data_IF_288079676886
#
_entry.id   IF_288079676886
#
_cell.length_a   1.000
_cell.length_b   1.000
_cell.length_c   1.000
_cell.angle_alpha   90.00
_cell.angle_beta   90.00
_cell.angle_gamma   90.00
#
_symmetry.space_group_name_H-M   'P 1'
#
loop_
_entity.id
_entity.type
_entity.pdbx_description
1 polymer ?
#
# COMPACT_ATOMS: atom_id res chain seq x y z
N UNK A 1 0.51 -8.36 0.56
CA UNK A 1 0.80 -7.01 0.33
C UNK A 1 0.08 -6.12 1.06
N UNK A 2 0.55 -5.11 1.08
CA UNK A 2 -0.48 -4.07 2.17
C UNK A 2 -1.30 -2.88 1.34
N UNK A 3 -2.77 -3.40 2.02
CA UNK A 3 -3.34 -2.83 1.23
C UNK A 3 -3.70 -3.43 -0.34
N UNK A 4 -3.77 -4.31 -0.74
CA UNK A 4 -3.84 -5.21 -2.10
C UNK A 4 -5.21 -5.73 -2.18
N UNK A 5 -5.82 -5.70 -2.79
CA UNK A 5 -7.79 -6.34 -2.64
C UNK A 5 -7.91 -6.30 -4.51
N UNK A 6 -8.00 -7.19 -5.58
CA UNK A 6 -7.99 -7.40 -6.72
C UNK A 6 -8.94 -7.25 -7.22
N UNK A 7 -10.15 -7.32 -6.25
CA UNK A 7 -12.03 -7.53 -6.16
C UNK A 7 -12.23 -6.25 -5.94
N UNK A 8 -11.95 -5.72 -5.24
CA UNK A 8 -11.98 -4.24 -4.40
C UNK A 8 -11.08 -2.84 -4.29
N UNK A 9 -10.57 -2.87 -5.92
CA UNK A 9 -10.08 -1.93 -5.80
C UNK A 9 -10.66 -0.39 -6.27
N UNK A 10 -10.67 0.88 -4.86
CA UNK A 10 -11.26 1.85 -4.60
C UNK A 10 -10.28 3.04 -5.14
N UNK A 11 -9.13 2.39 -4.67
CA UNK A 11 -7.89 3.83 -5.11
C UNK A 11 -7.27 3.55 -6.18
N UNK A 12 -6.64 4.53 -7.02
CA UNK A 12 -5.53 4.66 -8.30
C UNK A 12 -4.58 5.17 -7.85
N UNK A 13 -3.09 4.53 -8.34
CA UNK A 13 -2.16 5.33 -8.55
C UNK A 13 -2.43 6.10 -9.55
N UNK A 14 -2.34 7.65 -9.82
CA UNK A 14 -1.55 8.54 -10.80
C UNK A 14 -0.21 8.94 -10.76
N UNK A 15 0.22 8.55 -11.93
CA UNK A 15 1.47 8.71 -12.03
C UNK A 15 1.67 10.25 -12.50
N UNK A 16 2.75 11.60 -11.77
CA UNK A 16 2.90 12.47 -11.53
C UNK A 16 3.13 12.90 -13.25
N UNK A 17 2.55 13.44 -14.25
CA UNK A 17 3.23 13.39 -15.79
C UNK A 17 4.22 14.08 -15.83
N UNK A 18 5.39 14.89 -15.00
CA UNK A 18 6.13 15.76 -15.47
C UNK A 18 6.98 15.81 -14.21
N UNK A 19 8.29 15.09 -14.92
CA UNK A 19 9.58 15.42 -14.27
C UNK A 19 9.87 17.09 -14.42
N UNK A 20 9.50 17.81 -13.07
CA UNK A 20 9.85 19.09 -12.76
C UNK A 20 11.32 19.55 -11.53
N UNK A 21 11.85 19.80 -12.06
CA UNK A 21 12.92 20.31 -11.17
C UNK A 21 12.55 21.48 -10.29
N UNK A 22 12.69 21.20 -9.21
CA UNK A 22 12.39 21.77 -8.33
C UNK A 22 13.64 23.05 -8.21
N UNK A 23 14.86 22.42 -7.98
CA UNK A 23 15.76 23.24 -7.19
C UNK A 23 16.82 22.97 -8.79
N UNK A 24 17.67 24.15 -9.03
CA UNK A 24 18.99 24.11 -9.46
C UNK A 24 20.12 22.84 -9.36
N UNK A 25 20.51 21.86 -10.47
CA UNK A 25 21.42 20.91 -9.82
C UNK A 25 22.51 21.46 -9.85
N UNK A 26 22.98 22.45 -10.65
CA UNK A 26 24.27 23.17 -10.55
C UNK A 26 24.51 24.09 -9.38
N UNK A 27 23.59 24.83 -8.79
CA UNK A 27 23.22 26.03 -7.90
C UNK A 27 22.90 25.68 -6.63
N UNK A 28 22.34 24.64 -6.59
CA UNK A 28 21.48 24.49 -5.14
C UNK A 28 21.72 22.78 -4.92
N UNK A 29 22.49 22.89 -3.61
CA UNK A 29 23.35 21.71 -2.76
C UNK A 29 22.21 20.26 -2.64
N UNK A 30 20.82 21.05 -2.42
CA UNK A 30 19.68 19.89 -2.19
C UNK A 30 18.82 19.30 -3.46
N UNK A 31 19.46 19.30 -4.69
CA UNK A 31 18.84 19.00 -5.74
C UNK A 31 19.23 17.32 -5.95
N UNK A 32 20.21 16.93 -5.37
CA UNK A 32 20.40 15.56 -5.21
C UNK A 32 20.12 14.96 -4.54
N UNK A 33 19.03 15.38 -3.32
CA UNK A 33 18.58 15.06 -2.50
C UNK A 33 16.84 14.96 -2.56
N UNK A 34 16.86 15.49 -3.43
CA UNK A 34 15.43 15.93 -4.02
C UNK A 34 14.61 14.92 -5.26
N UNK A 35 13.44 14.65 -5.02
CA UNK A 35 13.73 14.00 -6.62
C UNK A 35 12.70 14.83 -7.43
N UNK A 36 12.84 15.16 -8.69
CA UNK A 36 12.64 15.85 -9.97
C UNK A 36 10.70 15.28 -10.22
N UNK A 37 10.85 14.61 -9.64
CA UNK A 37 9.36 13.59 -10.48
C UNK A 37 8.40 13.85 -9.13
N UNK A 38 7.05 14.52 -9.29
CA UNK A 38 5.92 14.57 -8.49
C UNK A 38 5.51 13.61 -7.86
N UNK A 39 5.43 13.84 -6.52
CA UNK A 39 4.75 12.30 -6.17
C UNK A 39 3.59 12.24 -6.93
N UNK A 40 3.64 10.62 -7.09
CA UNK A 40 2.59 10.08 -7.20
C UNK A 40 1.43 10.01 -6.30
N UNK A 41 0.07 9.98 -7.23
CA UNK A 41 -0.78 10.84 -5.74
C UNK A 41 -1.82 9.71 -5.94
N UNK A 42 -2.67 9.27 -4.38
CA UNK A 42 -3.70 8.24 -4.79
C UNK A 42 -5.39 8.53 -4.72
N UNK A 43 -5.42 8.63 -5.82
CA UNK A 43 -7.36 9.42 -6.01
C UNK A 43 -8.44 8.29 -5.81
N UNK A 44 -9.09 8.27 -5.40
CA UNK A 44 -10.76 7.58 -4.89
C UNK A 44 -10.53 7.09 -6.70
N UNK A 45 -11.38 5.57 -7.00
CA UNK A 45 -11.87 5.54 -7.96
C UNK A 45 -13.56 6.08 -8.13
N UNK A 46 -13.99 6.11 -6.97
CA UNK A 46 -15.46 5.80 -6.50
C UNK A 46 -15.61 6.36 -5.06
N UNK A 47 -16.77 6.61 -4.48
CA UNK A 47 -17.19 7.18 -3.25
C UNK A 47 -16.47 6.13 -2.25
N UNK A 48 -15.48 6.88 -1.31
CA UNK A 48 -15.45 5.97 -0.55
C UNK A 48 -16.04 5.97 1.36
N UNK A 49 -16.98 5.16 1.58
CA UNK A 49 -17.65 5.61 2.34
C UNK A 49 -16.89 5.16 3.74
N UNK A 50 -17.36 5.92 4.70
CA UNK A 50 -16.45 6.11 6.28
C UNK A 50 -16.21 4.20 6.60
N UNK A 51 -14.89 3.69 7.66
CA UNK A 51 -14.64 2.59 7.84
C UNK A 51 -13.81 1.76 6.77
N UNK A 52 -14.18 2.17 5.56
CA UNK A 52 -13.50 1.69 4.18
C UNK A 52 -11.89 1.41 4.66
N UNK A 53 -11.64 0.40 3.77
CA UNK A 53 -10.21 0.31 3.58
C UNK A 53 -9.78 0.77 2.46
N UNK A 54 -8.58 1.15 1.76
CA UNK A 54 -7.95 1.59 0.80
C UNK A 54 -7.73 0.43 0.10
N UNK A 55 -7.86 0.10 -1.33
CA UNK A 55 -7.04 -1.07 -1.95
C UNK A 55 -6.73 0.10 -3.17
N UNK A 56 -5.68 -0.85 -3.43
CA UNK A 56 -4.75 0.01 -4.48
C UNK A 56 -4.56 -1.57 -5.88
N UNK A 57 -4.83 -1.46 -7.05
CA UNK A 57 -4.40 -2.04 -7.78
C UNK A 57 -2.89 -2.10 -8.48
N UNK A 58 -1.92 -3.10 -8.14
CA UNK A 58 -0.28 -3.04 -8.85
C UNK A 58 -0.48 -4.01 -9.91
N UNK A 59 -1.96 -4.16 -10.60
CA UNK A 59 -1.40 -4.86 -12.33
C UNK A 59 -1.60 -6.40 -12.40
N UNK A 60 -2.10 -6.91 -13.13
CA UNK A 60 -2.33 -8.85 -13.27
C UNK A 60 -0.78 -8.83 -13.55
N UNK A 61 0.17 -8.45 -14.41
CA UNK A 61 1.30 -8.38 -14.75
C UNK A 61 2.39 -8.71 -13.34
N UNK A 62 2.37 -7.64 -12.42
CA UNK A 62 3.07 -7.93 -11.40
C UNK A 62 2.64 -8.93 -10.59
N UNK A 63 1.48 -9.16 -10.79
CA UNK A 63 1.08 -10.81 -9.52
C UNK A 63 1.61 -11.81 -10.56
N UNK A 64 1.29 -11.59 -11.85
CA UNK A 64 1.20 -12.74 -12.71
C UNK A 64 3.08 -12.98 -13.02
N UNK A 65 4.04 -12.63 -12.50
CA UNK A 65 5.11 -12.04 -13.01
C UNK A 65 6.27 -12.88 -11.53
N UNK A 66 4.93 -13.27 -10.68
CA UNK A 66 5.55 -13.55 -8.94
C UNK A 66 5.04 -14.86 -8.85
N UNK A 67 6.13 -16.40 -8.92
CA UNK A 67 5.11 -17.49 -8.44
C UNK A 67 5.00 -17.68 -6.76
N UNK A 68 5.42 -16.51 -6.11
CA UNK A 68 5.19 -16.64 -4.65
C UNK A 68 3.42 -15.99 -4.38
N UNK A 69 3.17 -15.58 -5.27
CA UNK A 69 2.02 -15.21 -5.46
C UNK A 69 0.96 -15.88 -6.53
N UNK A 70 1.19 -17.42 -6.76
CA UNK A 70 0.12 -17.83 -7.81
C UNK A 70 -1.04 -18.77 -6.97
N UNK A 71 -1.12 -18.27 -5.61
CA UNK A 71 -2.22 -18.51 -4.93
C UNK A 71 -3.36 -17.41 -4.57
N UNK A 72 -2.79 -16.56 -4.77
CA UNK A 72 -3.95 -15.29 -4.57
C UNK A 72 -4.85 -15.17 -5.71
N UNK A 73 -5.95 -14.93 -5.52
CA UNK A 73 -6.73 -14.38 -6.57
C UNK A 73 -6.31 -13.10 -7.45
N UNK A 74 -6.88 -12.89 -8.50
CA UNK A 74 -6.42 -12.17 -9.97
C UNK A 74 -8.27 -11.30 -9.75
N UNK A 75 -8.02 -10.02 -10.60
CA UNK A 75 -9.29 -9.71 -10.87
C UNK A 75 -10.53 -10.41 -11.38
N UNK A 76 -9.82 -11.10 -12.51
CA UNK A 76 -10.61 -11.85 -13.76
C UNK A 76 -11.15 -13.23 -13.31
N UNK A 77 -10.54 -13.47 -11.35
CA UNK A 77 -10.79 -15.33 -11.33
C UNK A 77 -12.08 -14.20 -10.23
N UNK A 78 -11.95 -13.06 -9.35
CA UNK A 78 -13.35 -12.89 -8.99
C UNK A 78 -14.58 -12.80 -10.09
N UNK A 79 -14.34 -12.24 -10.74
CA UNK A 79 -15.21 -11.88 -12.35
C UNK A 79 -15.98 -13.26 -12.55
N UNK A 80 -15.15 -14.27 -12.29
CA UNK A 80 -15.54 -15.37 -13.43
C UNK A 80 -16.32 -16.05 -12.20
N UNK A 81 -16.24 -15.92 -10.80
CA UNK A 81 -16.85 -16.56 -9.72
C UNK A 81 -18.11 -15.62 -9.16
N UNK A 82 -18.28 -14.48 -9.56
CA UNK A 82 -19.50 -13.89 -9.78
C UNK A 82 -20.33 -14.15 -10.64
N UNK A 83 -19.93 -14.25 -12.13
CA UNK A 83 -20.94 -15.16 -12.80
C UNK A 83 -21.17 -16.32 -12.65
N UNK A 84 -20.55 -17.33 -12.14
CA UNK A 84 -20.72 -18.14 -11.93
C UNK A 84 -22.00 -18.43 -10.50
N UNK A 85 -21.59 -17.30 -9.19
CA UNK A 85 -22.54 -17.18 -8.75
C UNK A 85 -24.13 -17.17 -9.03
N UNK A 86 -23.91 -15.76 -10.03
CA UNK A 86 -25.20 -15.61 -10.45
C UNK A 86 -25.91 -16.61 -11.38
N UNK A 87 -25.10 -17.08 -12.37
CA UNK A 87 -25.66 -18.72 -12.75
C UNK A 87 -26.26 -19.11 -11.98
N UNK A 88 -25.61 -19.77 -10.96
CA UNK A 88 -26.66 -20.77 -9.89
C UNK A 88 -27.27 -20.19 -9.04
N UNK A 89 -27.71 -19.27 -8.92
CA UNK A 89 -29.00 -18.34 -8.20
C UNK A 89 -29.97 -18.24 -9.08
N UNK A 90 -29.91 -18.73 -10.82
CA UNK A 90 -30.96 -17.97 -11.84
C UNK A 90 -31.58 -19.87 -11.84
N UNK A 91 -30.39 -20.57 -11.80
CA UNK A 91 -30.75 -22.32 -11.68
C UNK A 91 -31.78 -22.56 -9.99
N UNK A 92 -31.10 -22.09 -9.00
CA UNK A 92 -31.70 -22.10 -7.61
C UNK A 92 -33.22 -21.52 -7.55
N UNK A 93 -33.42 -20.56 -8.81
CA UNK A 93 -34.40 -19.60 -8.16
C UNK A 93 -36.35 -19.97 -8.99
N UNK A 94 -35.07 -21.03 -10.44
CA UNK A 94 -36.06 -22.03 -10.82
C UNK A 94 -36.60 -23.42 -10.46
N UNK A 95 -36.07 -23.83 -9.66
CA UNK A 95 -35.63 -25.29 -9.32
C UNK A 95 -35.97 -25.63 -7.82
N UNK A 96 -35.82 -24.21 -7.26
CA UNK A 96 -35.75 -24.12 -5.57
C UNK A 96 -35.43 -25.34 -4.84
N UNK A 97 -34.50 -25.89 -5.41
CA UNK A 97 -34.23 -27.16 -4.46
C UNK A 97 -32.87 -27.30 -4.00
N UNK A 98 -32.36 -26.88 -2.57
CA UNK A 98 -30.82 -26.35 -2.16
C UNK A 98 -30.01 -27.83 -2.09
N UNK A 99 -30.16 -28.86 -2.57
CA UNK A 99 -29.08 -29.80 -2.92
C UNK A 99 -28.69 -29.80 -4.04
N UNK A 100 -28.82 -29.25 -5.21
CA UNK A 100 -28.33 -28.82 -6.40
C UNK A 100 -27.50 -27.86 -5.61
N UNK A 101 -27.37 -27.09 -4.70
CA UNK A 101 -26.57 -26.28 -4.45
C UNK A 101 -24.98 -26.82 -4.29
N UNK A 102 -25.23 -27.98 -3.02
CA UNK A 102 -23.82 -28.91 -2.40
C UNK A 102 -23.53 -29.53 -3.67
N UNK A 103 -24.37 -30.20 -4.72
CA UNK A 103 -23.61 -30.91 -5.86
C UNK A 103 -23.37 -29.84 -6.84
N UNK A 104 -23.53 -28.97 -7.26
CA UNK A 104 -22.78 -27.58 -8.06
C UNK A 104 -21.66 -27.03 -7.53
N UNK A 105 -21.35 -27.01 -6.03
CA UNK A 105 -20.08 -26.60 -5.36
C UNK A 105 -18.82 -27.85 -5.28
N UNK A 106 -19.30 -28.76 -4.86
CA UNK A 106 -18.58 -30.12 -5.42
C UNK A 106 -18.11 -30.34 -6.68
N UNK A 107 -19.48 -30.68 -7.51
CA UNK A 107 -19.02 -30.34 -9.26
C UNK A 107 -17.87 -29.64 -9.68
N UNK A 108 -18.22 -28.19 -9.24
CA UNK A 108 -17.05 -26.98 -9.45
C UNK A 108 -15.91 -26.97 -8.55
N UNK A 109 -15.70 -27.95 -7.69
CA UNK A 109 -14.52 -27.61 -7.24
C UNK A 109 -13.14 -28.87 -7.42
N UNK A 110 -13.90 -29.45 -8.24
CA UNK A 110 -13.62 -31.03 -8.36
C UNK A 110 -12.98 -30.73 -10.68
N UNK A 111 -13.89 -29.72 -10.77
CA UNK A 111 -13.41 -29.59 -12.68
C UNK A 111 -11.55 -29.17 -12.41
N UNK A 112 -11.50 -30.02 -14.07
CA UNK A 112 -9.99 -29.64 -14.16
C UNK A 112 -10.04 -28.36 -15.16
N UNK A 113 -8.81 -27.36 -14.83
CA UNK A 113 -9.11 -26.03 -14.96
C UNK A 113 -9.07 -25.22 -14.02
N UNK A 114 -9.57 -25.66 -12.50
CA UNK A 114 -9.58 -24.75 -11.69
C UNK A 114 -8.17 -24.84 -10.57
N UNK A 115 -7.61 -23.46 -10.93
CA UNK A 115 -6.22 -23.14 -10.44
C UNK A 115 -5.77 -23.06 -8.74
N UNK A 116 -4.81 -22.65 -8.51
CA UNK A 116 -4.83 -22.46 -6.79
C UNK A 116 -5.42 -20.98 -6.52
N UNK A 117 -5.34 -20.29 -7.76
CA UNK A 117 -6.15 -18.77 -7.24
C UNK A 117 -7.63 -18.94 -7.60
N UNK A 118 -8.74 -20.36 -7.90
CA UNK A 118 -9.76 -20.37 -7.93
C UNK A 118 -10.02 -20.95 -6.51
N UNK A 119 -9.50 -21.80 -6.43
CA UNK A 119 -9.76 -22.50 -5.13
C UNK A 119 -9.86 -21.87 -3.75
N UNK A 120 -8.93 -20.61 -3.67
CA UNK A 120 -8.52 -19.58 -2.39
C UNK A 120 -10.00 -18.57 -2.25
N UNK A 121 -10.82 -18.68 -3.50
CA UNK A 121 -12.31 -18.11 -3.44
C UNK A 121 -13.19 -18.92 -3.48
N UNK A 122 -13.03 -20.12 -3.78
CA UNK A 122 -14.54 -21.60 -3.54
C UNK A 122 -14.40 -21.51 -1.96
N UNK A 123 -13.16 -21.58 -1.32
CA UNK A 123 -12.87 -22.17 0.12
C UNK A 123 -14.14 -20.97 1.13
N UNK A 124 -14.11 -19.59 0.34
CA UNK A 124 -14.94 -19.08 1.33
C UNK A 124 -16.37 -18.93 1.09
N UNK A 125 -16.96 -19.76 0.05
CA UNK A 125 -18.41 -20.29 -0.32
C UNK A 125 -18.64 -21.72 0.26
N UNK A 126 -19.69 -22.02 0.92
CA UNK A 126 -19.74 -22.90 2.01
C UNK A 126 -21.08 -23.82 2.01
N UNK A 127 -21.84 -22.34 1.82
CA UNK A 127 -23.36 -22.40 2.06
C UNK A 127 -24.22 -21.60 1.56
N UNK A 128 -25.70 -21.80 1.32
CA UNK A 128 -26.57 -20.63 0.54
C UNK A 128 -26.46 -19.54 1.22
N UNK A 129 -26.38 -19.15 2.33
CA UNK A 129 -26.47 -17.88 3.29
C UNK A 129 -24.91 -17.55 2.76
N UNK A 130 -23.96 -17.88 2.76
CA UNK A 130 -22.46 -17.53 1.95
C UNK A 130 -23.42 -16.64 0.71
N UNK A 131 -24.28 -17.42 -0.06
CA UNK A 131 -24.44 -16.78 -1.57
C UNK A 131 -25.00 -15.36 -1.15
N UNK A 132 -25.97 -15.35 -0.23
CA UNK A 132 -26.70 -14.06 0.23
C UNK A 132 -25.86 -13.35 0.56
N UNK A 133 -25.11 -13.61 1.51
CA UNK A 133 -24.17 -12.45 1.75
C UNK A 133 -22.96 -11.74 0.35
N UNK A 134 -23.43 -12.84 -0.01
CA UNK A 134 -22.47 -12.20 -1.48
C UNK A 134 -23.09 -11.57 -2.67
N UNK A 135 -24.04 -11.89 -2.75
CA UNK A 135 -25.00 -10.36 -3.28
C UNK A 135 -25.15 -9.27 -2.45
N UNK A 136 -25.37 -9.56 -1.13
CA UNK A 136 -25.88 -8.17 -0.53
C UNK A 136 -24.58 -7.34 -0.16
N UNK A 137 -23.46 -7.87 -0.36
CA UNK A 137 -22.34 -7.15 -0.22
C UNK A 137 -21.47 -6.80 -1.90
N UNK A 138 -22.40 -7.39 -2.38
CA UNK A 138 -22.12 -6.51 -4.21
C UNK A 138 -20.94 -7.72 -4.76
N UNK A 139 -20.72 -8.97 -4.64
CA UNK A 139 -19.59 -9.71 -5.08
C UNK A 139 -18.86 -10.49 -4.05
N UNK A 140 -18.25 -11.89 -4.85
CA UNK A 140 -17.34 -12.86 -3.74
C UNK A 140 -15.89 -11.64 -3.38
N UNK A 141 -15.62 -11.42 -4.07
CA UNK A 141 -14.58 -10.06 -3.21
C UNK A 141 -14.97 -9.38 -2.08
N UNK A 142 -16.01 -8.91 -1.94
CA UNK A 142 -16.33 -8.14 -0.85
C UNK A 142 -16.70 -9.23 0.39
N UNK A 143 -16.83 -10.38 0.64
CA UNK A 143 -16.83 -11.27 1.77
C UNK A 143 -15.76 -11.53 2.23
N UNK A 144 -14.24 -11.94 1.47
CA UNK A 144 -12.99 -11.44 1.87
C UNK A 144 -12.42 -10.61 2.79
N UNK A 145 -13.35 -9.42 2.90
CA UNK A 145 -12.83 -8.59 3.42
C UNK A 145 -14.11 -7.67 4.66
N UNK A 146 -13.47 -8.53 6.10
CA UNK A 146 -14.35 -7.91 6.78
C UNK A 146 -13.72 -6.36 7.22
N UNK A 147 -14.18 -5.12 7.58
CA UNK A 147 -14.01 -4.08 8.16
C UNK A 147 -12.68 -4.72 9.08
N UNK A 148 -11.89 -4.14 9.38
CA UNK A 148 -10.62 -4.58 10.18
C UNK A 148 -11.55 -4.12 12.08
N UNK A 149 -12.23 -2.78 12.00
CA UNK A 149 -12.54 -2.23 12.84
C UNK A 149 -14.01 -1.76 12.75
N UNK A 150 -14.69 -1.23 13.77
CA UNK A 150 -16.27 -0.61 13.75
C UNK A 150 -15.92 0.75 13.51
N UNK A 151 -16.89 1.28 13.39
CA UNK A 151 -16.86 3.03 13.34
C UNK A 151 -16.43 3.60 14.44
N UNK A 152 -17.03 3.22 15.29
CA UNK A 152 -16.99 3.77 16.98
C UNK A 152 -15.89 2.78 17.45
N UNK A 153 -14.63 1.99 16.96
CA UNK A 153 -13.61 1.90 17.35
C UNK A 153 -12.62 3.18 16.38
N UNK A 154 -13.17 3.35 15.39
CA UNK A 154 -12.32 4.38 14.77
C UNK A 154 -12.42 5.74 15.10
N UNK A 155 -13.67 5.92 15.62
CA UNK A 155 -13.69 7.41 16.51
C UNK A 155 -13.01 7.36 17.67
N UNK A 156 -12.78 6.37 18.25
CA UNK A 156 -11.94 6.52 19.77
C UNK A 156 -10.65 6.40 19.08
N UNK A 157 -10.32 5.51 18.73
CA UNK A 157 -8.48 4.91 18.31
C UNK A 157 -8.01 5.34 16.90
N UNK A 158 -8.52 5.34 15.84
CA UNK A 158 -8.38 6.14 14.89
C UNK A 158 -7.48 7.20 14.91
N UNK A 159 -6.33 7.31 13.67
CA UNK A 159 -5.84 8.95 13.56
C UNK A 159 -5.97 9.06 12.23
N UNK A 160 -6.48 10.27 12.02
CA UNK A 160 -6.27 10.71 10.59
C UNK A 160 -5.19 11.25 10.38
N UNK A 161 -4.63 11.17 9.09
CA UNK A 161 -3.92 12.04 8.50
C UNK A 161 -3.29 12.64 7.38
N UNK A 162 -4.88 13.54 7.55
CA UNK A 162 -5.27 14.87 6.67
C UNK A 162 -4.58 16.20 6.49
N UNK A 163 -4.32 16.01 7.80
CA UNK A 163 -3.86 17.46 8.48
C UNK A 163 -2.61 17.93 8.21
N UNK A 164 -1.62 16.65 7.45
CA UNK A 164 0.08 16.84 6.85
C UNK A 164 -0.17 16.84 5.42
N UNK A 165 0.07 18.33 4.92
CA UNK A 165 0.51 17.63 2.92
C UNK A 165 1.78 18.19 2.68
N UNK A 166 2.14 18.10 1.68
CA UNK A 166 3.09 18.26 0.89
C UNK A 166 3.50 19.76 0.40
N UNK A 167 4.07 20.28 0.57
CA UNK A 167 4.04 21.55 -0.39
C UNK A 167 5.55 22.31 -0.39
N UNK A 168 5.76 23.16 -1.32
CA UNK A 168 6.93 23.60 -1.67
C UNK A 168 7.33 24.58 -0.42
N UNK A 169 8.99 24.43 -0.01
CA UNK A 169 9.29 25.14 1.40
C UNK A 169 9.44 26.65 0.79
N UNK A 170 9.66 27.13 1.51
CA UNK A 170 9.96 28.46 1.25
C UNK A 170 11.71 28.92 2.30
N UNK A 171 11.89 27.88 2.42
CA UNK A 171 13.37 28.01 2.60
C UNK A 171 14.18 27.66 1.43
N UNK A 172 14.93 28.41 0.90
CA UNK A 172 15.94 28.23 -0.18
C UNK A 172 16.83 27.04 -0.02
N UNK A 173 16.47 25.99 -1.39
CA UNK A 173 17.34 25.20 -1.63
C UNK A 173 16.78 23.73 -1.03
N UNK A 174 15.26 24.06 -0.15
CA UNK A 174 15.22 22.52 0.86
C UNK A 174 14.03 21.81 0.13
N UNK A 175 13.53 22.42 -1.16
CA UNK A 175 12.58 21.65 -2.10
C UNK A 175 11.28 21.87 -0.99
N UNK A 176 10.46 20.34 -0.95
CA UNK A 176 9.56 20.15 -0.65
C UNK A 176 9.54 19.82 1.17
N UNK A 177 8.60 20.51 1.87
CA UNK A 177 8.78 19.91 3.47
C UNK A 177 6.99 19.71 3.41
N UNK A 178 6.78 19.22 4.86
CA UNK A 178 5.40 18.79 5.53
C UNK A 178 4.82 20.20 5.87
N UNK A 179 4.04 20.96 5.92
CA UNK A 179 2.93 21.50 6.06
C UNK A 179 1.34 20.96 6.61
N UNK A 180 1.31 21.99 7.58
CA UNK A 180 -0.13 21.70 8.52
C UNK A 180 -1.42 22.58 7.85
N UNK A 181 -2.46 21.78 7.31
CA UNK A 181 -3.49 22.29 7.52
C UNK A 181 -4.47 23.10 8.46
N UNK A 182 -4.18 22.66 9.66
CA UNK A 182 -4.58 23.37 11.07
C UNK A 182 -3.41 24.05 12.29
N UNK A 183 -4.10 24.27 12.72
CA UNK A 183 -2.64 24.35 14.18
C UNK A 183 -2.35 23.28 14.83
N UNK A 184 -1.33 23.30 15.53
CA UNK A 184 -0.78 22.33 15.72
C UNK A 184 0.01 22.67 17.11
N UNK A 185 -0.39 22.12 18.80
CA UNK A 185 -0.19 22.97 19.70
C UNK A 185 0.98 22.18 20.20
N UNK A 186 2.31 22.71 21.06
CA UNK A 186 3.30 22.08 21.69
C UNK A 186 2.78 20.77 22.00
N UNK A 187 3.42 20.06 22.13
CA UNK A 187 3.01 18.39 22.78
C UNK A 187 2.32 17.84 21.89
N UNK A 188 1.43 18.46 21.24
CA UNK A 188 0.35 17.58 19.86
C UNK A 188 1.15 16.69 19.27
N UNK A 189 0.34 15.40 18.57
CA UNK A 189 0.93 14.78 17.38
C UNK A 189 1.28 15.44 15.78
N UNK A 190 1.88 15.04 15.66
CA UNK A 190 2.16 15.82 14.43
C UNK A 190 1.15 15.18 13.31
N UNK A 191 1.80 13.59 13.28
CA UNK A 191 1.35 12.85 11.95
C UNK A 191 2.43 11.32 12.67
N UNK A 192 1.06 10.31 12.30
CA UNK A 192 1.31 8.96 12.62
C UNK A 192 2.29 8.28 10.86
N UNK A 193 3.10 7.32 11.43
CA UNK A 193 4.01 6.81 9.87
C UNK A 193 3.90 5.30 10.32
N UNK A 194 3.39 4.40 9.80
CA UNK A 194 4.18 2.85 9.73
C UNK A 194 5.54 3.42 9.48
N UNK A 195 6.39 2.40 10.00
CA UNK A 195 8.02 2.37 9.71
C UNK A 195 8.14 0.98 8.63
N UNK A 196 8.85 1.46 7.83
CA UNK A 196 9.88 0.52 7.03
C UNK A 196 10.74 0.53 8.31
N UNK A 197 11.40 -1.52 7.98
CA UNK A 197 12.79 -1.71 8.89
C UNK A 197 13.25 -1.82 8.00
N UNK A 198 15.10 -0.94 7.76
CA UNK A 198 15.92 -1.76 7.13
C UNK A 198 16.99 -1.78 7.34
N UNK A 199 17.99 -2.68 7.08
CA UNK A 199 19.08 -3.05 7.61
C UNK A 199 20.44 -1.82 7.49
N UNK A 200 20.84 -1.46 8.46
CA UNK A 200 21.19 0.37 8.68
C UNK A 200 23.07 -0.08 7.42
N UNK A 201 23.16 -1.27 7.68
CA UNK A 201 24.70 -1.74 6.71
C UNK A 201 23.68 -1.74 4.91
N UNK A 202 23.15 -1.80 4.64
CA UNK A 202 22.64 -1.63 3.28
C UNK A 202 22.88 -0.31 3.01
N UNK A 203 22.56 1.12 3.91
CA UNK A 203 22.23 2.11 3.85
C UNK A 203 24.02 2.67 3.77
N UNK A 204 25.18 2.45 4.87
CA UNK A 204 26.31 2.44 5.13
C UNK A 204 27.26 2.04 3.68
N UNK A 205 27.34 2.81 2.94
CA UNK A 205 27.85 1.89 1.66
C UNK A 205 29.89 2.42 1.92
N UNK A 206 30.62 1.07 1.49
CA UNK A 206 32.09 1.32 1.42
C UNK A 206 32.52 0.81 0.24
N UNK A 207 32.94 1.97 -0.24
CA UNK A 207 33.36 1.88 -1.17
C UNK A 207 35.03 1.60 -1.21
N UNK A 208 35.11 0.19 -1.62
CA UNK A 208 36.37 0.20 -2.11
C UNK A 208 37.22 0.44 -2.91
N UNK A 209 38.10 1.45 -3.08
CA UNK A 209 38.66 2.41 -4.17
C UNK A 209 39.41 1.17 -4.41
N UNK A 210 38.97 0.66 -6.36
CA UNK A 210 39.56 0.05 -7.04
C UNK A 210 40.46 1.09 -7.46
N UNK A 211 41.71 0.83 -7.23
CA UNK A 211 43.14 1.02 -7.73
C UNK A 211 44.28 2.34 -6.82
N UNK A 212 43.40 2.13 -5.71
CA UNK A 212 44.82 3.43 -4.29
C UNK A 212 45.71 2.76 -4.02
N UNK A 213 46.88 2.92 -3.87
CA UNK A 213 47.41 2.38 -3.22
C UNK A 213 48.13 2.99 -1.60
N UNK A 214 47.02 3.83 -1.23
CA UNK A 214 47.32 4.70 -0.31
C UNK A 214 45.39 4.11 0.42
N UNK A 215 45.13 3.81 1.58
CA UNK A 215 43.61 3.68 1.73
C UNK A 215 43.36 5.21 2.54
N UNK A 216 42.67 5.83 1.80
CA UNK A 216 42.24 7.35 2.03
C UNK A 216 41.83 7.15 3.50
N UNK A 217 41.85 8.06 4.49
CA UNK A 217 41.12 7.74 5.53
C UNK A 217 39.46 7.91 5.72
N UNK A 218 39.05 6.64 6.90
CA UNK A 218 38.07 6.17 6.63
C UNK A 218 36.59 7.12 5.96
N UNK A 219 36.42 7.11 4.70
CA UNK A 219 35.41 7.68 4.08
C UNK A 219 34.07 7.26 4.26
N UNK A 220 33.30 7.00 5.61
CA UNK A 220 32.36 6.35 5.34
C UNK A 220 30.95 7.59 4.86
N UNK A 221 30.94 6.53 3.27
CA UNK A 221 29.90 6.96 2.69
C UNK A 221 28.64 6.61 3.20
N UNK A 222 27.60 7.53 4.01
CA UNK A 222 26.45 7.48 4.35
C UNK A 222 25.42 7.66 3.40
N UNK A 223 24.57 6.74 2.79
CA UNK A 223 23.26 7.17 1.79
C UNK A 223 22.64 8.73 2.81
N UNK A 224 22.01 9.25 2.08
CA UNK A 224 21.55 10.31 2.29
C UNK A 224 20.37 10.05 2.78
N UNK A 225 19.60 9.06 2.39
CA UNK A 225 18.10 8.41 3.01
C UNK A 225 18.46 8.20 4.83
N UNK A 226 19.59 8.12 4.87
CA UNK A 226 19.82 7.91 6.80
C UNK A 226 18.92 9.37 7.34
N UNK A 227 18.97 10.46 6.72
CA UNK A 227 18.75 11.68 7.42
C UNK A 227 17.34 11.66 7.65
N UNK A 228 16.63 10.51 6.84
CA UNK A 228 15.12 10.33 7.24
C UNK A 228 14.91 9.51 7.59
N UNK A 229 15.86 8.03 8.51
CA UNK A 229 15.30 7.39 9.29
C UNK A 229 15.60 7.59 11.05
N UNK A 230 14.83 6.78 11.66
CA UNK A 230 14.88 7.02 12.78
C UNK A 230 15.99 5.43 13.58
N UNK A 231 16.87 5.94 14.02
CA UNK A 231 17.94 4.86 14.29
C UNK A 231 18.77 5.14 15.53
N UNK A 232 19.25 4.47 16.16
CA UNK A 232 20.07 4.46 17.16
C UNK A 232 21.78 4.41 16.75
N UNK A 233 22.26 4.86 17.32
CA UNK A 233 23.82 5.13 16.44
C UNK A 233 24.23 3.51 16.75
N UNK A 234 24.38 2.47 17.38
CA UNK A 234 24.79 1.12 18.21
C UNK A 234 23.35 0.29 17.52
N UNK A 235 22.08 0.68 16.49
CA UNK A 235 21.60 -0.17 16.03
C UNK A 235 21.98 -0.81 14.73
N UNK A 236 21.56 -1.67 14.57
CA UNK A 236 21.60 -2.37 12.97
C UNK A 236 20.56 -2.01 12.36
N UNK A 237 19.04 -1.21 12.83
CA UNK A 237 17.90 -1.15 12.12
C UNK A 237 18.13 0.20 12.11
N UNK A 238 17.38 0.97 10.91
CA UNK A 238 17.08 2.07 10.56
C UNK A 238 15.35 1.98 10.10
N UNK A 239 15.05 2.38 10.92
CA UNK A 239 13.27 2.79 10.82
C UNK A 239 12.74 4.14 9.56
N UNK A 240 11.88 4.22 8.32
CA UNK A 240 11.90 4.93 7.40
C UNK A 240 10.46 4.86 7.53
N UNK A 241 10.36 5.85 7.63
CA UNK A 241 8.47 6.79 7.67
C UNK A 241 8.49 6.68 6.44
N UNK A 242 6.44 6.04 6.31
CA UNK A 242 6.08 5.33 4.94
C UNK A 242 5.13 6.84 4.54
N UNK A 243 4.97 7.76 5.85
CA UNK A 243 3.61 8.94 5.51
C UNK A 243 4.69 9.98 4.92
N UNK A 244 3.42 11.17 5.10
CA UNK A 244 4.50 12.86 5.36
C UNK A 244 5.74 13.29 5.99
N UNK A 245 5.40 11.80 7.44
CA UNK A 245 6.58 12.50 7.88
C UNK A 245 8.27 11.93 7.55
N UNK A 246 8.42 11.62 6.58
CA UNK A 246 9.33 11.53 5.60
C UNK A 246 9.77 13.09 5.32
N UNK A 247 8.55 13.95 5.30
CA UNK A 247 8.96 15.35 4.70
C UNK A 247 9.42 16.31 6.12
N UNK A 248 9.23 15.55 7.03
CA UNK A 248 9.58 16.42 8.67
C UNK A 248 11.02 16.26 8.68
N UNK A 249 12.18 17.28 8.82
CA UNK A 249 13.30 16.98 9.39
C UNK A 249 13.18 17.25 11.03
N UNK A 250 13.53 15.75 11.30
CA UNK A 250 14.03 15.47 12.24
C UNK A 250 14.89 15.59 13.23
N UNK A 251 16.25 16.38 12.89
CA UNK A 251 17.03 17.06 13.90
C UNK A 251 16.36 18.06 14.40
N UNK A 252 16.59 18.28 15.77
CA UNK A 252 16.27 18.81 16.78
C UNK A 252 17.25 20.09 17.15
N UNK A 253 17.95 19.94 16.83
CA UNK A 253 19.35 20.52 16.86
C UNK A 253 20.07 21.45 15.64
N UNK A 254 20.13 22.34 15.10
CA UNK A 254 20.80 23.22 14.79
C UNK A 254 21.88 23.41 15.44
N UNK A 255 22.78 22.74 15.51
CA UNK A 255 24.27 23.53 16.21
C UNK A 255 25.16 24.52 15.38
#
# INVERSE_FOLDING_TARGET
>A
LANYHPGLVNVERREGPTFKPILDSIKEPGAGAITDFESSAIYAKKNIVAGSEFFISYGNEWMGSRHEYDALPVFETYKWFDMMISGLLCILSIHGNFDYFKIFLFLFRSLPGIDQRAQSVLQTVTTVEDIEDIIIRGGTASVETKASHSLEWLEKNGRCLDHVYPHLSDIPSAGRGAFSRRFIKKGEVVITSPLMALQKSHLEEYYPQINSIVPPPDFESRQVILNYCFSHPKSSLALFPLTYAMLINHASARK
#
